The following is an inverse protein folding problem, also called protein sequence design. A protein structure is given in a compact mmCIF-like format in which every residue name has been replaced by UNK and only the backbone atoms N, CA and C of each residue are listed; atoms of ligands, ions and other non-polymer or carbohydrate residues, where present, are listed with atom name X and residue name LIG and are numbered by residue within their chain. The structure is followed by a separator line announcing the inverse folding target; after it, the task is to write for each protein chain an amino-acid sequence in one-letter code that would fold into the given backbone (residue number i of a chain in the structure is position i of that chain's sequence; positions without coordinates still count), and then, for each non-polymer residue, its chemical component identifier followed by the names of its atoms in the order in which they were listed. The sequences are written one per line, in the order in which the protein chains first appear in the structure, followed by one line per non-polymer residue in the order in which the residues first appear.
data_IF_711746466994
#
_entry.id   IF_711746466994
#
_cell.length_a   1.000
_cell.length_b   1.000
_cell.length_c   1.000
_cell.angle_alpha   90.00
_cell.angle_beta   90.00
_cell.angle_gamma   90.00
#
_symmetry.space_group_name_H-M   'P 1'
#
loop_
_entity.id
_entity.type
_entity.pdbx_description
1 polymer ?
#
# COMPACT_ATOMS: atom_id res chain seq x y z
N UNK A 1 22.63 -5.68 -30.48
CA UNK A 1 21.61 -5.25 -29.20
C UNK A 1 20.33 -5.86 -30.29
N UNK A 2 19.65 -6.67 -29.14
CA UNK A 2 18.33 -7.20 -29.82
C UNK A 2 17.12 -6.05 -29.21
N UNK A 3 17.00 -5.12 -30.10
CA UNK A 3 15.26 -4.57 -29.79
C UNK A 3 14.70 -5.06 -28.68
N UNK A 4 14.01 -4.70 -27.65
CA UNK A 4 13.47 -5.12 -27.10
C UNK A 4 12.09 -4.73 -28.08
N UNK A 5 11.31 -5.84 -28.67
CA UNK A 5 10.39 -5.61 -29.46
C UNK A 5 9.06 -5.74 -29.19
N UNK A 6 8.35 -5.93 -27.92
CA UNK A 6 7.28 -6.22 -27.20
C UNK A 6 6.70 -5.32 -25.92
N UNK A 7 6.73 -4.04 -26.66
CA UNK A 7 5.96 -2.69 -25.79
C UNK A 7 4.57 -3.23 -25.47
N UNK A 8 3.63 -3.16 -24.04
CA UNK A 8 2.47 -3.26 -23.64
C UNK A 8 1.51 -2.28 -24.91
N UNK A 9 0.71 -2.40 -25.59
CA UNK A 9 0.06 -1.86 -26.21
C UNK A 9 -1.48 -1.54 -25.53
N UNK A 10 -1.86 -0.17 -25.59
CA UNK A 10 -2.89 0.33 -25.11
C UNK A 10 -4.28 -0.93 -25.62
N UNK A 11 -3.98 -1.72 -26.65
CA UNK A 11 -5.22 -2.37 -26.92
C UNK A 11 -5.40 -3.83 -25.35
N UNK A 12 -4.04 -4.10 -25.18
CA UNK A 12 -3.40 -5.37 -24.09
C UNK A 12 -4.57 -5.16 -23.17
N UNK A 13 -3.84 -3.82 -22.58
CA UNK A 13 -4.60 -2.98 -21.53
C UNK A 13 -5.93 -3.23 -21.57
N UNK A 14 -6.80 -2.70 -22.48
CA UNK A 14 -8.39 -2.78 -22.84
C UNK A 14 -8.99 -4.30 -22.73
N UNK A 15 -8.28 -5.12 -23.41
CA UNK A 15 -8.63 -6.92 -22.90
C UNK A 15 -8.15 -7.65 -21.61
N UNK A 16 -7.21 -7.08 -21.02
CA UNK A 16 -6.89 -7.21 -19.73
C UNK A 16 -8.08 -6.83 -18.55
N UNK A 17 -8.28 -5.50 -18.73
CA UNK A 17 -9.15 -4.46 -17.81
C UNK A 17 -10.70 -5.51 -17.90
N UNK A 18 -11.21 -5.48 -19.44
CA UNK A 18 -12.58 -6.64 -19.87
C UNK A 18 -12.42 -7.66 -19.23
N UNK A 19 -11.21 -8.38 -19.00
CA UNK A 19 -10.99 -9.96 -18.59
C UNK A 19 -11.26 -10.32 -17.00
N UNK A 20 -10.97 -9.12 -16.28
CA UNK A 20 -10.81 -8.19 -15.29
C UNK A 20 -12.71 -8.39 -14.53
N UNK A 21 -12.90 -7.71 -15.15
CA UNK A 21 -14.90 -6.88 -15.20
C UNK A 21 -15.28 -9.09 -15.33
N UNK A 22 -14.76 -9.55 -16.49
CA UNK A 22 -15.77 -10.52 -16.45
C UNK A 22 -15.24 -11.67 -15.37
N UNK A 23 -14.19 -11.21 -14.86
CA UNK A 23 -14.23 -12.21 -13.56
C UNK A 23 -14.59 -12.25 -12.64
N UNK A 24 -14.73 -10.75 -12.48
CA UNK A 24 -15.96 -9.91 -11.12
C UNK A 24 -17.18 -10.28 -11.27
N UNK A 25 -17.99 -10.03 -12.47
CA UNK A 25 -19.13 -10.44 -12.79
C UNK A 25 -19.58 -11.75 -13.01
N UNK A 26 -18.85 -12.73 -12.92
CA UNK A 26 -19.20 -14.14 -13.49
C UNK A 26 -19.57 -14.18 -14.85
N UNK A 27 -19.50 -13.41 -15.63
CA UNK A 27 -20.27 -13.35 -17.49
C UNK A 27 -19.12 -14.46 -17.62
N UNK A 28 -17.96 -15.33 -17.44
CA UNK A 28 -16.83 -15.99 -18.23
C UNK A 28 -16.55 -16.91 -16.97
N UNK A 29 -16.91 -18.08 -16.85
CA UNK A 29 -16.22 -18.85 -15.93
C UNK A 29 -14.82 -18.98 -16.19
N UNK A 30 -13.78 -18.35 -16.24
CA UNK A 30 -12.50 -18.67 -16.65
C UNK A 30 -11.98 -18.75 -15.41
N UNK A 31 -11.31 -20.23 -15.15
CA UNK A 31 -10.75 -20.40 -13.78
C UNK A 31 -9.70 -19.24 -13.19
N UNK A 32 -9.57 -19.30 -12.50
CA UNK A 32 -8.19 -18.00 -11.55
C UNK A 32 -6.80 -18.36 -12.22
N UNK A 33 -6.57 -19.63 -11.94
CA UNK A 33 -5.55 -20.86 -13.10
C UNK A 33 -5.32 -20.24 -14.12
N UNK A 34 -5.97 -20.03 -15.37
CA UNK A 34 -6.68 -19.54 -16.54
C UNK A 34 -6.23 -18.19 -16.87
N UNK A 35 -6.69 -17.46 -15.66
CA UNK A 35 -6.49 -15.93 -15.79
C UNK A 35 -5.02 -15.50 -15.50
N UNK A 36 -4.02 -16.01 -14.33
CA UNK A 36 -2.90 -16.04 -14.15
C UNK A 36 -2.18 -16.89 -15.15
N UNK A 37 -2.41 -17.72 -15.96
CA UNK A 37 -1.18 -18.36 -16.84
C UNK A 37 -1.32 -17.94 -18.21
N UNK A 38 -2.26 -16.74 -18.25
CA UNK A 38 -2.54 -15.78 -20.00
C UNK A 38 -1.14 -14.72 -19.38
N UNK A 39 -0.79 -14.21 -18.14
CA UNK A 39 0.24 -13.62 -17.63
C UNK A 39 1.46 -14.35 -17.40
N UNK A 40 1.76 -15.66 -17.75
CA UNK A 40 3.27 -16.07 -17.70
C UNK A 40 3.23 -16.37 -18.63
N UNK A 41 5.17 -16.22 -19.09
CA UNK A 41 5.53 -16.71 -20.08
C UNK A 41 5.07 -17.90 -20.54
N UNK A 42 5.03 -18.61 -21.93
CA UNK A 42 4.25 -19.75 -22.57
C UNK A 42 5.07 -21.10 -21.88
N UNK A 43 6.03 -21.21 -21.27
CA UNK A 43 6.91 -22.05 -20.16
C UNK A 43 5.89 -22.18 -19.21
N UNK A 44 5.45 -23.40 -18.91
CA UNK A 44 4.73 -23.64 -17.71
C UNK A 44 5.53 -23.31 -15.96
N UNK A 45 6.60 -22.93 -15.96
CA UNK A 45 7.46 -22.92 -15.34
C UNK A 45 7.82 -21.04 -14.96
N UNK A 46 7.42 -20.20 -16.06
CA UNK A 46 8.31 -19.33 -15.59
C UNK A 46 7.86 -18.01 -14.99
N UNK A 47 8.53 -17.01 -14.62
CA UNK A 47 7.94 -15.85 -13.68
C UNK A 47 6.93 -15.00 -14.42
N UNK A 48 6.20 -13.94 -13.58
CA UNK A 48 5.23 -13.32 -13.85
C UNK A 48 6.03 -12.55 -14.83
N UNK A 49 6.37 -12.03 -15.79
CA UNK A 49 7.89 -11.22 -16.77
C UNK A 49 6.85 -10.15 -16.98
N UNK A 50 5.55 -9.78 -16.87
CA UNK A 50 5.29 -8.76 -17.56
C UNK A 50 4.44 -7.93 -16.29
N UNK A 51 4.76 -6.09 -16.60
CA UNK A 51 3.95 -5.27 -15.97
C UNK A 51 2.31 -5.75 -16.09
N UNK A 52 1.94 -4.96 -14.73
CA UNK A 52 0.49 -5.18 -14.64
C UNK A 52 -0.34 -4.22 -14.89
N UNK A 53 0.50 -3.17 -15.97
CA UNK A 53 -0.08 -1.60 -16.17
C UNK A 53 -1.92 -1.51 -16.11
N UNK A 54 -2.70 -2.45 -16.27
CA UNK A 54 -4.37 -2.26 -15.97
C UNK A 54 -4.46 -2.01 -14.41
N UNK A 55 -3.47 -2.74 -13.40
CA UNK A 55 -4.23 -2.49 -12.20
C UNK A 55 -3.98 -0.74 -11.39
N UNK A 56 -3.19 -0.46 -12.51
CA UNK A 56 -3.17 1.29 -12.32
C UNK A 56 -4.33 2.05 -12.89
N UNK A 57 -4.95 1.30 -14.20
CA UNK A 57 -6.43 2.03 -14.33
C UNK A 57 -7.56 1.77 -13.12
N UNK A 58 -7.58 0.22 -12.55
CA UNK A 58 -8.22 -0.13 -11.59
C UNK A 58 -8.15 0.29 -10.32
N UNK A 59 -6.75 1.08 -10.18
CA UNK A 59 -7.25 1.94 -8.31
C UNK A 59 -7.72 3.40 -9.48
N UNK A 60 -8.21 3.93 -10.06
CA UNK A 60 -9.25 4.90 -10.08
C UNK A 60 -11.08 4.73 -9.67
N UNK A 61 -10.55 3.11 -9.28
CA UNK A 61 -12.02 2.57 -8.71
C UNK A 61 -11.88 1.80 -7.74
N UNK A 62 -11.97 1.68 -6.25
CA UNK A 62 -11.26 1.03 -5.52
C UNK A 62 -12.46 -0.03 -5.24
N UNK A 63 -13.54 0.09 -5.27
CA UNK A 63 -14.55 -0.83 -5.45
C UNK A 63 -14.50 -2.12 -6.59
N UNK A 64 -13.95 -1.76 -7.66
CA UNK A 64 -13.45 -2.73 -8.95
C UNK A 64 -11.98 -2.89 -8.33
N UNK A 65 -11.36 -2.38 -7.33
CA UNK A 65 -10.05 -3.51 -6.81
C UNK A 65 -10.33 -4.31 -5.82
N UNK A 66 -11.25 -3.75 -5.09
CA UNK A 66 -11.75 -4.53 -4.26
C UNK A 66 -12.30 -6.02 -4.35
N UNK A 67 -13.24 -5.25 -5.55
CA UNK A 67 -13.99 -6.73 -6.12
C UNK A 67 -13.37 -8.19 -6.62
N UNK A 68 -12.22 -6.96 -7.52
CA UNK A 68 -11.48 -8.13 -8.17
C UNK A 68 -10.08 -8.91 -7.28
N UNK A 69 -10.02 -8.30 -5.88
CA UNK A 69 -8.93 -8.96 -5.16
C UNK A 69 -9.77 -10.00 -4.36
N UNK A 70 -11.30 -10.09 -4.00
CA UNK A 70 -11.90 -10.55 -3.12
C UNK A 70 -12.42 -11.74 -4.08
N UNK A 71 -12.59 -11.74 -5.59
CA UNK A 71 -12.23 -12.74 -6.14
C UNK A 71 -11.41 -13.54 -5.93
N UNK A 72 -10.21 -13.58 -6.05
CA UNK A 72 -8.86 -13.88 -5.54
C UNK A 72 -9.01 -14.83 -4.23
N UNK A 73 -9.75 -16.16 -4.02
CA UNK A 73 -9.88 -17.01 -3.04
C UNK A 73 -8.55 -17.52 -2.29
N UNK A 74 -7.50 -17.62 -3.73
CA UNK A 74 -6.23 -18.47 -2.60
C UNK A 74 -5.61 -16.86 -2.49
N UNK A 75 -5.41 -16.76 -1.22
CA UNK A 75 -4.45 -16.07 -0.51
C UNK A 75 -3.07 -15.77 -1.60
N UNK A 76 -2.38 -17.02 -1.69
CA UNK A 76 -1.06 -16.15 -2.29
C UNK A 76 -1.24 -15.93 -4.06
N UNK A 77 -2.32 -16.09 -4.28
CA UNK A 77 -2.32 -15.74 -5.52
C UNK A 77 -2.56 -14.11 -5.57
N UNK A 78 -4.06 -13.75 -4.48
CA UNK A 78 -3.69 -12.10 -4.19
C UNK A 78 -2.41 -11.68 -4.14
N UNK A 79 -2.06 -11.99 -3.52
CA UNK A 79 -0.42 -11.83 -2.79
C UNK A 79 0.35 -11.20 -3.87
N UNK A 80 0.32 -11.94 -5.05
CA UNK A 80 1.07 -11.87 -6.11
C UNK A 80 0.79 -11.02 -7.04
N UNK A 81 -0.94 -10.30 -6.88
CA UNK A 81 -1.61 -9.39 -7.34
C UNK A 81 -0.97 -7.95 -6.37
N UNK A 82 -1.16 -8.24 -5.43
CA UNK A 82 -0.89 -6.96 -4.18
C UNK A 82 0.43 -6.14 -4.51
N UNK A 83 1.28 -7.10 -4.60
CA UNK A 83 3.07 -7.11 -4.76
C UNK A 83 3.44 -6.23 -6.01
N UNK A 84 2.42 -5.84 -7.05
CA UNK A 84 2.71 -5.33 -8.14
C UNK A 84 3.11 -3.75 -8.00
N UNK A 85 3.69 -3.44 -8.51
CA UNK A 85 4.30 -1.93 -8.56
C UNK A 85 3.14 -0.94 -8.72
N UNK A 86 1.93 -1.23 -9.73
CA UNK A 86 0.88 -0.44 -10.02
C UNK A 86 -0.36 -0.53 -8.58
N UNK A 87 -0.27 -1.03 -7.68
CA UNK A 87 -0.92 -1.13 -6.47
C UNK A 87 0.02 -1.26 -5.40
N UNK A 88 0.93 -0.89 -5.13
CA UNK A 88 1.98 -0.85 -4.07
C UNK A 88 2.24 0.55 -4.18
N UNK A 89 2.84 1.12 -5.39
CA UNK A 89 3.88 2.03 -5.59
C UNK A 89 5.58 1.45 -5.72
N UNK A 90 5.70 0.45 -5.10
CA UNK A 90 7.29 0.08 -5.63
C UNK A 90 7.66 -1.38 -5.45
N UNK A 91 8.48 -1.22 -6.88
CA UNK A 91 9.48 -2.18 -7.24
C UNK A 91 10.38 -2.82 -6.24
N UNK A 92 9.77 -4.14 -6.58
CA UNK A 92 11.13 -5.30 -5.60
C UNK A 92 12.60 -4.61 -5.44
N UNK A 93 13.57 -3.85 -6.02
CA UNK A 93 14.73 -2.81 -5.63
C UNK A 93 14.26 -1.65 -4.74
N UNK A 94 12.91 -1.38 -5.11
CA UNK A 94 12.78 -0.15 -4.12
C UNK A 94 11.95 -0.63 -3.02
N UNK A 95 11.43 -2.11 -2.63
CA UNK A 95 11.31 -2.35 -1.68
C UNK A 95 12.32 -2.46 -0.68
N UNK A 96 13.59 -3.39 -1.62
CA UNK A 96 14.41 -3.96 -0.83
C UNK A 96 15.40 -2.53 -0.26
N UNK A 97 15.78 -1.66 -1.34
CA UNK A 97 16.59 -0.20 -0.68
C UNK A 97 15.60 0.29 0.68
N UNK A 98 14.86 0.80 0.16
CA UNK A 98 13.87 1.64 1.24
C UNK A 98 13.61 0.87 2.75
N UNK A 99 13.29 -0.44 2.36
CA UNK A 99 12.88 -0.94 3.21
C UNK A 99 13.16 -2.75 4.05
N UNK A 100 14.51 -3.09 2.94
CA UNK A 100 15.83 -4.14 3.46
C UNK A 100 14.44 -5.27 3.50
N UNK A 101 13.19 -5.50 2.53
CA UNK A 101 12.43 -6.61 2.16
C UNK A 101 13.63 -7.30 1.37
N UNK A 102 13.77 -8.51 2.10
CA UNK A 102 14.74 -9.18 1.00
C UNK A 102 13.96 -10.42 -0.17
N UNK A 103 14.57 -10.37 -1.16
CA UNK A 103 13.69 -10.90 -2.20
C UNK A 103 13.58 -12.78 -1.97
N UNK A 104 14.26 -12.86 -1.37
CA UNK A 104 13.58 -14.71 -0.69
C UNK A 104 11.80 -14.50 0.51
N UNK A 105 11.99 -13.47 0.89
CA UNK A 105 10.82 -12.66 1.65
C UNK A 105 9.91 -12.36 0.72
N UNK A 106 10.31 -11.63 -0.19
CA UNK A 106 8.69 -11.29 -1.48
C UNK A 106 8.70 -12.65 -2.24
N UNK A 107 9.49 -13.21 -2.61
CA UNK A 107 9.59 -14.64 -3.21
C UNK A 107 8.40 -15.68 -2.65
N UNK A 108 8.73 -15.57 -0.86
CA UNK A 108 7.79 -16.66 -0.61
C UNK A 108 6.53 -16.37 -0.73
N UNK A 109 6.85 -14.60 -0.15
CA UNK A 109 5.18 -13.86 -0.03
C UNK A 109 4.43 -14.41 -1.34
N UNK A 110 4.73 -14.34 -2.37
CA UNK A 110 4.31 -14.37 -3.83
C UNK A 110 4.33 -15.63 -4.33
N UNK A 111 4.83 -16.76 -3.65
CA UNK A 111 4.97 -18.01 -4.13
C UNK A 111 3.48 -19.09 -4.22
N UNK A 112 2.86 -19.11 -5.30
CA UNK A 112 1.65 -19.43 -5.73
C UNK A 112 1.77 -21.26 -5.56
N UNK A 113 2.57 -21.87 -5.49
CA UNK A 113 2.95 -23.41 -5.10
C UNK A 113 4.12 -23.65 -3.70
N UNK A 114 2.91 -24.62 -3.10
CA UNK A 114 3.29 -24.84 -1.66
C UNK A 114 4.29 -25.55 -1.39
N UNK A 115 5.37 -25.39 -3.00
CA UNK A 115 7.06 -25.34 -2.50
C UNK A 115 7.64 -24.58 -1.67
N UNK A 116 8.13 -23.51 -1.28
CA UNK A 116 8.44 -22.67 -0.44
C UNK A 116 8.57 -23.18 0.83
N UNK A 117 7.37 -24.09 1.76
CA UNK A 117 7.07 -24.29 2.92
C UNK A 117 8.07 -24.83 3.39
N UNK A 118 9.00 -25.57 2.71
CA UNK A 118 10.36 -26.33 3.22
C UNK A 118 12.03 -25.23 3.38
N UNK A 119 12.60 -25.15 3.76
CA UNK A 119 13.83 -24.74 3.92
C UNK A 119 13.94 -23.19 3.56
N UNK A 120 13.37 -22.09 3.83
CA UNK A 120 14.32 -20.96 4.28
C UNK A 120 15.70 -21.17 5.51
N UNK A 121 16.53 -21.40 4.92
CA UNK A 121 17.87 -21.52 5.64
C UNK A 121 18.17 -19.99 6.20
N UNK A 122 17.97 -19.75 7.56
CA UNK A 122 18.40 -18.11 7.97
C UNK A 122 19.95 -17.99 7.70
N UNK A 123 19.63 -17.52 6.93
CA UNK A 123 21.13 -16.25 6.49
C UNK A 123 20.87 -15.08 5.85
N UNK A 124 20.99 -13.92 5.84
CA UNK A 124 22.09 -13.24 6.10
C UNK A 124 22.40 -11.78 6.91
N UNK A 125 23.03 -11.83 8.18
CA UNK A 125 22.79 -10.34 8.79
C UNK A 125 23.83 -9.31 7.71
N UNK A 126 23.10 -8.52 7.02
CA UNK A 126 24.19 -7.44 6.48
C UNK A 126 23.67 -6.23 6.32
N UNK A 127 24.44 -5.47 6.73
CA UNK A 127 25.34 -3.86 7.18
C UNK A 127 23.90 -3.25 7.80
N UNK A 128 24.19 -2.44 9.13
CA UNK A 128 24.06 -1.53 9.74
C UNK A 128 24.17 -0.50 8.98
N UNK A 129 23.16 0.31 8.94
CA UNK A 129 23.12 1.79 8.26
C UNK A 129 21.77 2.59 8.39
N UNK A 130 22.07 3.68 8.94
CA UNK A 130 21.09 4.60 9.60
C UNK A 130 19.74 4.52 8.91
N UNK A 131 18.49 4.96 9.46
CA UNK A 131 17.41 5.36 9.30
C UNK A 131 16.56 4.59 8.48
N UNK A 132 16.80 3.27 8.17
CA UNK A 132 15.95 2.57 6.95
C UNK A 132 15.20 1.32 8.66
N UNK A 133 13.69 1.60 8.00
CA UNK A 133 13.10 0.49 9.37
C UNK A 133 13.36 -1.04 8.91
N UNK A 134 13.81 -1.52 9.69
CA UNK A 134 14.42 -3.27 9.74
C UNK A 134 12.66 -3.98 10.37
N UNK A 135 12.35 -5.06 9.21
CA UNK A 135 11.34 -5.92 9.74
C UNK A 135 11.92 -6.97 10.20
N UNK A 136 11.90 -7.64 11.17
CA UNK A 136 12.68 -8.83 11.71
C UNK A 136 11.62 -9.88 11.26
N UNK A 137 12.75 -10.88 11.00
CA UNK A 137 12.46 -12.02 10.02
C UNK A 137 12.33 -13.35 10.98
N UNK A 138 10.91 -13.93 11.25
CA UNK A 138 10.72 -15.35 11.49
C UNK A 138 9.47 -16.19 10.58
N UNK A 139 9.44 -17.27 11.05
CA UNK A 139 9.34 -18.40 10.26
C UNK A 139 8.24 -18.58 9.11
N UNK A 140 7.04 -17.51 9.17
CA UNK A 140 6.00 -18.03 8.26
C UNK A 140 5.70 -16.77 7.60
N UNK A 141 6.22 -15.20 7.76
CA UNK A 141 5.87 -14.19 7.25
C UNK A 141 5.04 -13.72 8.34
N UNK A 142 6.60 -12.49 9.71
CA UNK A 142 6.17 -11.88 10.54
C UNK A 142 4.82 -11.48 10.19
N UNK A 143 4.18 -11.00 11.44
CA UNK A 143 3.11 -10.11 11.71
C UNK A 143 3.94 -8.87 11.13
N UNK A 144 4.74 -7.97 11.50
CA UNK A 144 5.49 -6.93 11.08
C UNK A 144 5.51 -6.85 9.69
N UNK A 145 5.60 -7.66 8.84
CA UNK A 145 5.49 -8.00 7.31
C UNK A 145 4.30 -7.89 6.95
N UNK A 146 3.46 -8.47 7.16
CA UNK A 146 2.32 -8.35 7.34
C UNK A 146 1.34 -7.04 6.94
N UNK A 147 1.44 -6.71 8.10
CA UNK A 147 1.37 -5.28 8.72
C UNK A 147 2.10 -4.13 7.73
N UNK A 148 3.35 -4.07 7.13
CA UNK A 148 4.17 -3.42 6.66
C UNK A 148 3.46 -3.40 5.10
N UNK A 149 3.16 -4.66 4.25
CA UNK A 149 2.63 -5.12 3.14
C UNK A 149 0.73 -3.80 3.23
N UNK A 150 0.21 -4.40 3.91
CA UNK A 150 -1.23 -3.92 4.36
C UNK A 150 -0.96 -2.49 4.43
N UNK A 151 -0.35 -1.65 5.09
CA UNK A 151 0.43 -0.15 5.36
C UNK A 151 0.43 0.44 4.04
N UNK A 152 1.32 -0.26 3.08
CA UNK A 152 2.03 -0.01 1.64
C UNK A 152 0.46 0.00 0.83
N UNK A 153 0.31 -1.59 0.60
CA UNK A 153 -1.08 -1.63 -0.35
C UNK A 153 -2.58 -0.81 0.12
N UNK A 154 -2.34 -0.21 1.01
CA UNK A 154 -3.66 0.48 1.72
C UNK A 154 -5.05 -0.66 1.63
N UNK A 155 -4.42 -1.82 1.82
CA UNK A 155 -5.46 -2.98 1.90
C UNK A 155 -5.64 -3.61 3.31
N UNK A 156 -6.98 -3.74 4.41
CA UNK A 156 -6.91 -4.55 5.61
C UNK A 156 -6.22 -6.11 5.66
N UNK A 157 -5.74 -5.59 6.70
CA UNK A 157 -4.68 -6.90 7.20
C UNK A 157 -4.94 -8.41 6.99
N UNK A 158 -6.21 -8.48 7.36
CA UNK A 158 -7.29 -9.92 7.07
C UNK A 158 -6.82 -10.05 5.47
N UNK A 159 -7.22 -9.19 4.38
CA UNK A 159 -6.89 -9.56 2.93
C UNK A 159 -6.07 -10.12 2.74
N UNK A 160 -4.52 -10.24 3.53
CA UNK A 160 -3.30 -11.06 3.36
C UNK A 160 -3.67 -12.58 3.77
N UNK A 161 -4.15 -12.87 4.63
CA UNK A 161 -4.41 -14.12 5.64
C UNK A 161 -5.12 -14.49 5.46
N UNK A 162 -6.65 -13.83 5.06
CA UNK A 162 -7.93 -15.00 4.97
C UNK A 162 -8.35 -15.25 3.61
N UNK A 163 -8.73 -16.44 3.41
CA UNK A 163 -9.22 -16.89 1.78
C UNK A 163 -10.78 -16.08 1.73
N UNK A 164 -10.97 -15.53 2.56
CA UNK A 164 -12.36 -15.14 2.76
C UNK A 164 -12.69 -13.91 3.39
N UNK A 165 -12.24 -13.22 3.90
CA UNK A 165 -11.73 -11.70 4.62
C UNK A 165 -13.01 -11.15 4.69
N UNK A 166 -12.98 -10.59 6.12
CA UNK A 166 -14.40 -9.56 6.63
C UNK A 166 -13.57 -8.19 5.84
N UNK A 167 -15.32 -7.53 5.29
CA UNK A 167 -15.54 -6.27 4.71
C UNK A 167 -15.05 -5.20 5.93
N UNK A 168 -14.14 -5.51 6.85
CA UNK A 168 -13.85 -4.08 8.01
C UNK A 168 -12.81 -4.03 7.38
N UNK A 169 -12.51 -2.73 7.64
CA UNK A 169 -11.11 -1.72 8.12
C UNK A 169 -10.45 -1.65 9.48
N UNK A 170 -9.58 -2.58 9.59
CA UNK A 170 -8.94 -2.04 11.06
C UNK A 170 -7.58 -1.84 11.12
N UNK A 171 -7.51 -0.98 12.34
CA UNK A 171 -5.69 -0.14 12.74
C UNK A 171 -5.26 -0.89 13.56
N UNK A 172 -5.46 -2.47 13.80
CA UNK A 172 -4.84 -3.19 14.42
C UNK A 172 -3.31 -3.40 13.79
N UNK A 173 -3.45 -3.13 12.87
CA UNK A 173 -2.02 -3.61 11.52
C UNK A 173 -1.06 -3.01 12.10
N UNK A 174 -1.42 -1.43 13.12
CA UNK A 174 -0.36 -0.42 13.79
C UNK A 174 0.29 -0.83 14.88
N UNK A 175 -0.22 -1.57 15.69
CA UNK A 175 -0.08 -2.53 16.82
C UNK A 175 1.03 -3.49 16.70
N UNK A 176 0.93 -4.10 15.01
CA UNK A 176 1.96 -5.10 14.75
C UNK A 176 3.57 -4.41 13.65
N UNK A 177 3.55 -2.99 13.94
CA UNK A 177 4.62 -2.34 13.21
C UNK A 177 5.48 -1.69 14.27
N UNK A 178 6.86 -2.20 13.91
CA UNK A 178 8.27 -2.11 15.10
C UNK A 178 8.42 -0.91 13.90
N UNK A 179 8.18 0.29 14.34
CA UNK A 179 8.73 1.81 13.76
C UNK A 179 8.81 2.47 15.30
N UNK A 180 9.99 3.28 14.72
CA UNK A 180 10.33 4.54 15.91
C UNK A 180 9.44 5.48 15.75
N UNK A 181 8.87 5.51 14.87
CA UNK A 181 7.96 6.37 14.15
C UNK A 181 6.60 6.18 14.99
N UNK A 182 6.52 5.35 15.42
CA UNK A 182 5.11 4.79 15.68
C UNK A 182 4.27 5.89 17.15
N UNK A 183 5.02 6.69 17.94
CA UNK A 183 4.15 7.76 18.67
C UNK A 183 5.17 9.10 19.08
N UNK A 184 4.73 10.08 18.17
CA UNK A 184 4.30 11.65 18.55
C UNK A 184 3.46 12.39 19.32
N UNK A 185 3.82 13.63 19.77
CA UNK A 185 3.30 14.40 20.12
C UNK A 185 3.02 15.33 18.91
N UNK A 186 1.97 16.65 19.25
CA UNK A 186 1.90 17.46 17.83
C UNK A 186 2.99 18.51 18.06
N UNK A 187 4.07 18.52 18.84
CA UNK A 187 5.09 19.15 18.41
C UNK A 187 6.43 18.59 17.77
N UNK A 188 6.23 17.53 17.68
CA UNK A 188 7.36 16.07 17.46
C UNK A 188 6.97 15.81 16.02
N UNK A 189 5.78 15.87 15.91
CA UNK A 189 5.37 15.77 14.14
C UNK A 189 5.40 16.75 13.46
N UNK A 190 5.72 18.02 13.40
CA UNK A 190 5.98 18.58 12.35
C UNK A 190 7.68 18.74 12.07
N UNK A 191 8.24 18.25 13.39
CA UNK A 191 9.79 17.79 13.38
C UNK A 191 10.14 16.47 12.63
N UNK A 192 9.37 15.49 12.77
CA UNK A 192 9.10 14.01 12.08
C UNK A 192 8.94 14.36 10.49
N UNK A 193 7.83 15.28 10.35
CA UNK A 193 7.26 15.64 8.64
C UNK A 193 8.70 16.43 7.96
N UNK A 194 9.22 16.97 8.81
CA UNK A 194 10.31 18.45 8.08
C UNK A 194 11.62 17.31 8.25
N UNK A 195 11.74 16.29 9.02
CA UNK A 195 13.16 15.19 8.63
C UNK A 195 12.73 13.88 7.35
N UNK A 196 11.74 14.18 7.16
CA UNK A 196 11.59 13.06 5.48
C UNK A 196 12.60 13.99 4.01
N UNK A 197 13.31 12.77 3.53
CA UNK A 197 14.17 12.94 2.28
C UNK A 197 13.44 13.59 1.57
N UNK A 198 13.28 14.80 1.48
CA UNK A 198 12.17 15.19 -0.29
C UNK A 198 12.25 14.53 -1.32
N UNK A 199 13.24 13.61 -1.62
CA UNK A 199 13.72 13.13 -2.64
C UNK A 199 13.31 11.13 -2.79
N UNK A 200 12.85 11.12 -1.45
CA UNK A 200 12.44 9.59 -1.36
C UNK A 200 10.66 9.77 -1.86
N UNK A 201 10.61 8.18 -1.80
CA UNK A 201 9.20 7.46 -1.73
C UNK A 201 9.36 6.95 -0.89
N UNK A 202 8.55 7.10 0.32
CA UNK A 202 8.26 6.32 1.29
C UNK A 202 6.94 6.67 2.76
N UNK A 203 6.41 5.29 2.70
CA UNK A 203 4.99 4.91 3.57
C UNK A 203 5.60 4.40 5.07
N UNK A 204 4.88 5.87 6.11
CA UNK A 204 5.50 5.18 7.54
C UNK A 204 4.17 5.32 8.13
N UNK A 205 3.80 4.02 9.15
CA UNK A 205 2.97 4.49 9.98
C UNK A 205 2.75 5.32 11.99
N UNK A 206 2.19 6.32 11.94
CA UNK A 206 2.66 7.20 13.00
C UNK A 206 1.54 7.49 13.85
N UNK A 207 1.37 7.00 15.22
CA UNK A 207 0.24 7.63 16.03
C UNK A 207 0.90 8.29 16.67
N UNK A 208 -0.51 9.49 16.71
CA UNK A 208 0.03 10.36 17.71
C UNK A 208 -1.14 10.77 19.10
N UNK A 209 -0.82 10.72 19.62
CA UNK A 209 -0.98 10.55 21.55
C UNK A 209 -1.06 11.79 21.89
N UNK A 210 -2.54 12.53 22.17
CA UNK A 210 -2.93 13.67 22.86
C UNK A 210 -2.95 13.32 23.97
N UNK A 211 -1.28 14.27 25.14
CA UNK A 211 -1.17 13.49 26.99
C UNK A 211 -3.03 14.22 27.24
N UNK A 212 -3.36 15.14 27.01
CA UNK A 212 -4.80 15.42 28.30
C UNK A 212 -5.61 14.66 27.78
N UNK A 213 -5.71 14.67 26.17
CA UNK A 213 -7.18 13.93 26.04
C UNK A 213 -7.18 12.17 25.53
N UNK A 214 -6.26 11.70 25.48
CA UNK A 214 -5.88 10.78 25.61
C UNK A 214 -6.16 10.41 24.59
N UNK A 215 -6.78 11.02 22.82
CA UNK A 215 -7.12 10.62 21.74
C UNK A 215 -6.05 10.18 20.86
N UNK A 216 -6.09 9.17 20.55
CA UNK A 216 -4.95 8.63 19.46
C UNK A 216 -5.44 9.03 18.36
N UNK A 217 -4.65 9.29 17.42
CA UNK A 217 -4.65 9.37 15.09
C UNK A 217 -3.56 8.27 15.05
N UNK A 218 -4.23 7.54 14.18
CA UNK A 218 -3.74 6.54 13.43
C UNK A 218 -3.32 7.03 12.26
N UNK A 219 -2.31 7.06 12.08
CA UNK A 219 -2.21 8.30 10.55
C UNK A 219 -0.81 7.27 9.70
N UNK A 220 -1.72 7.35 8.25
CA UNK A 220 -0.66 6.29 7.63
C UNK A 220 -0.09 7.75 6.78
N UNK A 221 1.08 8.08 6.67
CA UNK A 221 2.28 9.19 6.43
C UNK A 221 2.66 8.40 5.09
N UNK A 222 2.29 9.30 3.53
CA UNK A 222 3.01 8.31 2.08
C UNK A 222 4.12 10.09 1.42
N UNK A 223 5.07 9.94 1.51
CA UNK A 223 5.89 10.53 1.46
C UNK A 223 6.25 10.43 -0.44
N UNK A 224 6.21 10.97 -1.42
CA UNK A 224 5.95 10.64 -2.80
C UNK A 224 6.87 12.10 -3.77
N UNK A 225 7.96 12.08 -4.31
CA UNK A 225 8.42 13.38 -5.09
C UNK A 225 8.48 14.79 -4.35
N UNK A 226 8.10 14.47 -2.83
CA UNK A 226 8.14 16.05 -2.47
C UNK A 226 6.72 16.07 -1.60
N UNK A 227 5.91 15.36 -1.88
CA UNK A 227 4.01 15.66 -1.79
C UNK A 227 4.24 15.10 -0.39
N UNK A 228 3.81 15.41 0.45
CA UNK A 228 3.34 14.54 2.12
C UNK A 228 1.69 14.08 1.56
N UNK A 229 1.25 13.00 1.49
CA UNK A 229 -0.51 12.56 1.88
C UNK A 229 -0.18 11.85 3.14
N UNK A 230 -1.31 12.56 4.44
CA UNK A 230 -1.61 12.13 5.63
C UNK A 230 -2.94 11.88 5.65
N UNK A 231 -2.71 10.55 5.41
CA UNK A 231 -4.62 9.39 5.64
C UNK A 231 -4.90 9.61 7.30
N UNK A 232 -5.72 10.11 7.60
CA UNK A 232 -6.98 9.70 9.19
C UNK A 232 -7.24 7.89 9.57
N UNK A 233 -6.60 7.35 9.82
CA UNK A 233 -7.11 5.87 9.70
C UNK A 233 -8.04 4.94 10.32
N UNK A 234 -8.18 6.24 11.37
CA UNK A 234 -8.99 5.89 12.35
C UNK A 234 -10.60 5.56 12.28
N UNK A 235 -11.09 4.21 12.19
CA UNK A 235 -12.44 3.66 12.29
C UNK A 235 -13.23 4.42 12.63
N UNK A 236 -14.33 5.20 11.73
CA UNK A 236 -15.42 5.84 11.97
C UNK A 236 -14.70 7.11 13.02
N UNK A 237 -13.90 7.96 12.31
CA UNK A 237 -13.27 8.92 13.15
C UNK A 237 -14.31 10.04 13.83
N UNK A 238 -14.00 10.26 15.15
CA UNK A 238 -15.30 11.00 15.88
C UNK A 238 -14.75 12.66 15.47
N UNK A 239 -15.64 13.40 15.94
CA UNK A 239 -15.39 15.14 15.43
C UNK A 239 -14.20 15.82 15.91
N UNK A 240 -14.06 14.82 17.70
CA UNK A 240 -12.82 15.26 18.20
C UNK A 240 -11.68 14.80 17.79
N UNK A 241 -11.19 13.45 17.37
CA UNK A 241 -10.65 12.82 16.61
C UNK A 241 -10.32 13.95 15.00
N UNK A 242 -11.14 14.25 14.42
CA UNK A 242 -10.62 14.59 13.37
C UNK A 242 -10.18 16.28 13.25
N UNK A 243 -10.94 17.01 14.84
CA UNK A 243 -10.57 18.27 14.53
C UNK A 243 -9.22 18.07 15.31
N UNK A 244 -8.71 17.23 15.95
CA UNK A 244 -7.25 16.77 16.57
C UNK A 244 -6.61 16.75 15.40
N UNK A 245 -7.06 16.11 14.26
CA UNK A 245 -6.25 15.41 13.07
C UNK A 245 -5.70 17.11 12.03
N UNK A 246 -6.88 17.91 11.71
CA UNK A 246 -6.49 19.40 11.39
C UNK A 246 -5.67 19.73 12.20
N UNK A 247 -6.19 20.05 13.66
CA UNK A 247 -5.11 20.78 14.52
C UNK A 247 -3.90 20.87 14.06
N UNK A 248 -3.38 19.33 13.86
CA UNK A 248 -1.62 19.26 13.23
C UNK A 248 -1.54 19.83 12.75
N UNK A 249 -1.77 20.78 11.34
CA UNK A 249 -1.66 21.38 10.17
C UNK A 249 -2.04 22.95 9.82
N UNK A 250 -2.46 23.08 11.50
CA UNK A 250 -2.48 24.63 11.63
C UNK A 250 -1.29 25.67 11.13
N UNK A 251 -1.30 26.52 10.34
CA UNK A 251 -0.57 27.80 9.99
C UNK A 251 -0.02 26.74 8.93
N UNK A 252 0.47 25.58 8.43
CA UNK A 252 0.58 24.82 7.34
C UNK A 252 -0.13 25.32 5.72
N UNK A 253 0.22 25.19 5.04
CA UNK A 253 -0.52 25.34 3.81
C UNK A 253 -0.69 23.35 2.76
N UNK A 254 -1.60 23.76 2.69
CA UNK A 254 -2.11 21.80 3.13
C UNK A 254 -3.57 22.18 2.32
N UNK A 255 -4.12 20.80 1.15
CA UNK A 255 -5.05 20.73 0.86
C UNK A 255 -6.11 19.57 1.69
N UNK A 256 -6.93 19.74 1.91
CA UNK A 256 -7.39 18.64 2.74
C UNK A 256 -8.40 18.41 1.54
N UNK A 257 -9.16 16.88 2.20
CA UNK A 257 -10.10 15.83 1.34
C UNK A 257 -10.09 14.89 2.05
N UNK A 258 -10.72 14.02 1.00
CA UNK A 258 -11.36 12.73 1.40
C UNK A 258 -10.43 11.41 0.66
N UNK A 259 -9.70 10.40 1.08
CA UNK A 259 -9.37 9.47 0.77
C UNK A 259 -10.45 8.12 0.49
N UNK A 260 -10.95 7.49 -0.38
CA UNK A 260 -11.64 6.21 -0.22
C UNK A 260 -10.73 5.27 -0.54
N UNK A 261 -11.27 3.81 0.46
CA UNK A 261 -10.80 2.97 0.94
C UNK A 261 -11.06 2.13 0.00
N UNK A 262 -10.49 0.42 0.40
CA UNK A 262 -11.06 -0.67 -0.70
C UNK A 262 -12.49 -1.31 0.10
N UNK A 263 -12.86 -0.90 1.55
CA UNK A 263 -14.12 -1.68 2.38
C UNK A 263 -15.34 0.31 1.68
N UNK A 264 -16.06 0.27 1.06
CA UNK A 264 -16.74 1.48 0.55
C UNK A 264 -17.53 1.84 1.62
N UNK A 265 -17.78 1.24 2.88
CA UNK A 265 -17.92 2.24 4.10
C UNK A 265 -17.38 3.07 4.69
N UNK A 266 -15.87 3.09 4.67
CA UNK A 266 -15.06 3.61 5.37
C UNK A 266 -14.23 4.38 4.21
N UNK A 267 -14.30 5.94 4.34
CA UNK A 267 -13.04 6.87 3.95
C UNK A 267 -12.56 7.59 4.63
N UNK A 268 -11.28 7.75 4.75
CA UNK A 268 -10.41 8.34 5.61
C UNK A 268 -9.89 10.02 5.15
N UNK A 269 -10.29 10.47 5.87
CA UNK A 269 -10.02 12.16 5.78
C UNK A 269 -8.51 12.28 5.82
N UNK A 270 -7.69 13.08 4.94
CA UNK A 270 -6.60 12.68 3.93
C UNK A 270 -6.25 14.51 3.95
N UNK A 271 -5.16 14.57 4.75
CA UNK A 271 -4.05 16.22 3.92
C UNK A 271 -3.12 15.91 3.40
N UNK A 272 -2.76 17.05 2.00
CA UNK A 272 -1.71 16.47 1.24
C UNK A 272 -1.33 18.24 1.28
N UNK A 273 0.23 18.02 1.49
CA UNK A 273 0.79 18.97 1.93
C UNK A 273 2.27 19.20 0.98
N UNK A 274 2.87 20.08 0.42
CA UNK A 274 4.59 19.77 0.49
C UNK A 274 5.68 19.45 1.16
N UNK A 275 6.42 19.28 0.56
CA UNK A 275 7.51 18.72 1.91
C UNK A 275 7.98 20.48 1.66
N UNK A 276 8.71 20.71 2.90
CA UNK A 276 8.86 22.45 3.01
C UNK A 276 10.48 22.52 1.92
N UNK A 277 11.03 21.31 1.98
CA UNK A 277 12.41 21.72 0.88
C UNK A 277 11.71 21.80 -0.36
N UNK A 278 10.62 20.96 -1.05
CA UNK A 278 10.76 20.86 -2.24
C UNK A 278 10.27 21.65 -3.18
N UNK A 279 10.68 21.80 -4.24
CA UNK A 279 9.78 23.08 -4.92
C UNK A 279 9.28 22.26 -5.90
N UNK A 280 8.60 20.80 -6.65
CA UNK A 280 8.57 20.35 -7.51
C UNK A 280 6.70 20.60 -7.29
N UNK A 281 6.15 20.58 -8.31
CA UNK A 281 4.64 20.49 -7.84
C UNK A 281 4.11 19.25 -6.94
N UNK A 282 2.82 19.88 -6.61
CA UNK A 282 2.23 18.54 -5.69
C UNK A 282 1.79 17.63 -6.87
N UNK A 283 2.14 16.06 -6.50
CA UNK A 283 1.44 14.64 -6.69
C UNK A 283 0.21 14.16 -6.39
N UNK A 284 -1.20 14.11 -6.20
CA UNK A 284 -2.05 13.73 -5.69
C UNK A 284 -2.06 12.60 -5.55
N UNK A 285 -2.36 11.44 -4.70
CA UNK A 285 -2.85 10.45 -4.78
C UNK A 285 -3.88 10.13 -6.04
N UNK A 286 -4.27 9.05 -6.90
CA UNK A 286 -4.77 9.11 -8.00
C UNK A 286 -6.48 8.49 -6.76
N UNK A 287 -6.21 7.85 -5.99
CA UNK A 287 -7.77 8.28 -5.34
C UNK A 287 -8.06 9.45 -4.62
N UNK A 288 -7.04 10.37 -4.30
CA UNK A 288 -7.24 11.63 -3.96
C UNK A 288 -8.86 12.49 -3.78
N UNK A 289 -9.61 12.55 -3.00
CA UNK A 289 -11.06 13.25 -3.66
C UNK A 289 -10.79 14.51 -3.10
N UNK A 290 -10.25 15.90 -3.60
CA UNK A 290 -10.27 17.15 -2.97
C UNK A 290 -11.38 17.52 -2.40
N UNK A 291 -11.95 18.14 -1.22
CA UNK A 291 -12.73 18.87 -0.61
C UNK A 291 -12.48 19.86 -1.00
N UNK A 292 -13.33 20.94 -2.10
CA UNK A 292 -13.11 22.31 -2.16
C UNK A 292 -13.31 23.05 -1.37
N UNK A 293 -12.74 24.30 -0.83
CA UNK A 293 -13.05 24.98 0.19
C UNK A 293 -14.59 25.38 0.24
N UNK A 294 -15.11 25.01 0.70
CA UNK A 294 -16.85 25.10 1.20
C UNK A 294 -16.84 26.61 1.27
N UNK A 295 -16.94 27.25 0.41
CA UNK A 295 -17.82 28.54 0.70
C UNK A 295 -18.47 28.62 2.08
N UNK A 296 -18.02 28.91 3.42
CA UNK A 296 -18.35 28.39 4.88
C UNK A 296 -19.63 28.79 4.62
#
# INVERSE_FOLDING_TARGET
MRKRRNGIKLSDIIVRLTRIRSLITNKDPMSIENFLEYKRDTSKYSRFTNDWTELYFLRQNLNEVAAFLLRLKHVPVRHVVIMRKELIGFSKNELYTHFRLNNNQMTSFTDTSDRLKQEINFSTPLHQSLEGRQVVSDIHYPSEFLAFISLLSRLPLQWLILPEPDLVWSIDHFALLNDVSLNYSKREFSTFLNGLDHNSHDVRAVIITDKVTKTKLYLRVEHLFGTLSIELCNINASNLEYESFIDLFQGENYYKGLMPTVISSQINHTVVMRHVLCKRPLCYPVEFIAIPPSLY
#
